data_IF_180742346114
#
_entry.id   IF_180742346114
#
_cell.length_a   1.000
_cell.length_b   1.000
_cell.length_c   1.000
_cell.angle_alpha   90.00
_cell.angle_beta   90.00
_cell.angle_gamma   90.00
#
_symmetry.space_group_name_H-M   'P 1'
#
loop_
_entity.id
_entity.type
_entity.pdbx_description
1 polymer ?
#
# COMPACT_ATOMS: atom_id res chain seq x y z
N UNK A 1 7.67 23.15 12.45
CA UNK A 1 7.04 22.12 11.98
C UNK A 1 7.95 20.62 11.55
N UNK A 2 8.02 19.82 12.29
CA UNK A 2 9.26 18.49 11.46
C UNK A 2 8.63 18.02 10.48
N UNK A 3 8.91 17.71 9.05
CA UNK A 3 8.40 17.40 8.05
C UNK A 3 8.21 15.68 7.90
N UNK A 4 7.43 15.19 7.44
CA UNK A 4 6.96 13.80 7.28
C UNK A 4 8.52 12.91 7.08
N UNK A 5 9.39 13.56 6.77
CA UNK A 5 11.00 13.21 6.35
C UNK A 5 11.64 12.81 7.67
N UNK A 6 11.76 13.35 9.05
CA UNK A 6 12.20 13.62 9.65
C UNK A 6 11.53 13.04 11.01
N UNK A 7 10.04 12.69 10.39
CA UNK A 7 9.31 11.20 11.64
C UNK A 7 9.59 10.63 11.90
N UNK A 8 9.79 9.80 13.37
CA UNK A 8 10.35 8.00 12.82
C UNK A 8 9.41 7.67 12.80
N UNK A 9 8.10 7.79 12.73
CA UNK A 9 6.78 6.73 12.12
C UNK A 9 6.49 6.83 10.46
N UNK A 10 7.50 7.57 9.59
CA UNK A 10 6.97 7.79 8.55
C UNK A 10 8.29 6.91 7.88
N UNK A 11 8.37 6.67 7.07
CA UNK A 11 9.07 5.36 5.87
C UNK A 11 9.04 5.96 4.39
N UNK A 12 10.29 5.90 3.96
CA UNK A 12 9.85 6.55 2.22
C UNK A 12 9.50 5.38 1.35
N UNK A 13 9.00 4.45 1.00
CA UNK A 13 8.42 3.68 -0.41
C UNK A 13 9.21 4.34 -1.42
N UNK A 14 9.97 3.37 -2.10
CA UNK A 14 10.48 3.66 -3.54
C UNK A 14 10.13 2.38 -4.67
N UNK A 15 9.81 2.94 -5.89
CA UNK A 15 9.26 2.00 -6.99
C UNK A 15 9.13 2.26 -7.89
N UNK A 16 9.10 1.63 -9.16
CA UNK A 16 8.82 2.09 -10.63
C UNK A 16 6.86 1.78 -11.00
N UNK A 17 6.37 2.70 -11.16
CA UNK A 17 5.66 2.27 -11.97
C UNK A 17 4.88 2.94 -13.64
N UNK A 18 4.25 2.54 -14.30
CA UNK A 18 3.96 2.77 -15.70
C UNK A 18 3.79 4.31 -15.40
N UNK A 19 3.95 4.82 -16.35
CA UNK A 19 3.57 6.51 -16.48
C UNK A 19 2.45 7.07 -16.28
N UNK A 20 1.39 5.87 -17.11
CA UNK A 20 0.32 6.66 -17.10
C UNK A 20 -0.80 6.26 -15.74
N UNK A 21 0.25 5.28 -15.01
CA UNK A 21 -0.48 4.96 -13.45
C UNK A 21 -0.23 6.38 -12.42
N UNK A 22 1.27 6.39 -12.75
CA UNK A 22 1.82 7.68 -11.88
C UNK A 22 0.87 9.09 -12.02
N UNK A 23 0.81 9.35 -13.95
CA UNK A 23 0.22 10.92 -13.57
C UNK A 23 -1.47 10.45 -13.43
N UNK A 24 -2.21 9.25 -13.74
CA UNK A 24 -3.45 9.52 -13.18
C UNK A 24 -3.87 9.86 -11.96
N UNK A 25 -2.80 8.55 -10.85
CA UNK A 25 -2.99 9.32 -9.11
C UNK A 25 -2.27 10.60 -8.77
N UNK A 26 -1.62 11.22 -9.26
CA UNK A 26 -0.89 12.64 -9.44
C UNK A 26 -2.01 13.60 -9.66
N UNK A 27 -2.99 13.35 -10.46
CA UNK A 27 -4.26 13.75 -10.93
C UNK A 27 -5.51 13.62 -9.62
N UNK A 28 -5.41 12.40 -9.39
CA UNK A 28 -6.70 12.54 -8.40
C UNK A 28 -6.06 13.38 -7.04
N UNK A 29 -5.15 12.79 -6.62
CA UNK A 29 -4.54 13.52 -5.62
C UNK A 29 -4.93 15.00 -5.28
N UNK A 30 -4.40 15.72 -6.51
CA UNK A 30 -5.05 16.76 -6.74
C UNK A 30 -6.10 17.29 -7.33
N UNK A 31 -7.08 16.47 -7.28
CA UNK A 31 -8.62 16.85 -7.46
C UNK A 31 -8.85 16.78 -6.12
N UNK A 32 -8.61 15.79 -5.39
CA UNK A 32 -8.93 15.32 -4.24
C UNK A 32 -8.20 16.66 -2.64
N UNK A 33 -7.51 17.52 -3.12
CA UNK A 33 -6.41 18.06 -1.98
C UNK A 33 -6.06 17.75 -1.45
N UNK A 34 -5.13 16.61 -1.72
CA UNK A 34 -4.45 15.91 -0.54
C UNK A 34 -2.93 15.34 -1.31
N UNK A 35 -1.99 15.20 0.05
CA UNK A 35 -0.29 15.18 -0.13
C UNK A 35 -0.52 13.43 -1.07
N UNK A 36 0.60 13.73 -1.61
CA UNK A 36 1.12 12.30 -2.25
C UNK A 36 1.37 10.83 -1.35
N UNK A 37 1.46 11.47 -0.34
CA UNK A 37 1.46 10.43 0.83
C UNK A 37 0.44 9.93 1.47
N UNK A 38 -0.51 10.37 1.41
CA UNK A 38 -1.71 10.53 2.14
C UNK A 38 -2.51 9.91 0.80
N UNK A 39 -2.27 10.15 -0.37
CA UNK A 39 -2.94 9.09 -1.86
C UNK A 39 -2.24 7.71 -1.59
N UNK A 40 -1.15 7.29 -1.07
CA UNK A 40 -0.39 6.27 -1.12
C UNK A 40 -1.08 5.24 0.07
N UNK A 41 -0.98 6.31 1.21
CA UNK A 41 -1.69 5.39 2.68
C UNK A 41 -2.91 5.00 2.58
N UNK A 42 -3.66 5.78 1.16
CA UNK A 42 -5.06 5.26 0.97
C UNK A 42 -5.74 4.10 0.49
N UNK A 43 -4.35 4.19 -0.57
CA UNK A 43 -4.28 3.03 -1.96
C UNK A 43 -3.46 1.81 -1.24
N UNK A 44 -2.58 1.94 -0.22
CA UNK A 44 -2.14 0.67 0.20
C UNK A 44 -2.69 0.04 1.01
N UNK A 45 -3.53 0.48 1.87
CA UNK A 45 -4.38 -0.21 3.06
C UNK A 45 -5.28 -1.12 2.55
N UNK A 46 -6.16 -0.80 1.25
CA UNK A 46 -6.85 -1.83 1.22
C UNK A 46 -6.28 -3.09 0.37
N UNK A 47 -5.13 -2.61 -0.19
CA UNK A 47 -4.24 -3.49 -0.96
C UNK A 47 -3.76 -4.80 0.01
N UNK A 48 -3.12 -4.33 0.97
CA UNK A 48 -2.75 -4.84 2.15
C UNK A 48 -3.54 -5.91 2.64
N UNK A 49 -4.78 -5.67 3.84
CA UNK A 49 -5.71 -5.98 3.97
C UNK A 49 -6.01 -6.94 3.02
N UNK A 50 -5.86 -6.87 1.68
CA UNK A 50 -6.68 -8.13 1.01
C UNK A 50 -5.27 -8.94 0.93
N UNK A 51 -4.02 -8.63 0.42
CA UNK A 51 -2.83 -9.59 0.56
C UNK A 51 -3.22 -10.52 2.07
N UNK A 52 -2.97 -9.45 3.35
CA UNK A 52 -2.77 -10.18 4.59
C UNK A 52 -3.98 -11.46 4.85
N UNK A 53 -5.08 -11.28 3.88
CA UNK A 53 -6.01 -12.08 4.06
C UNK A 53 -6.66 -13.39 3.11
N UNK A 54 -5.17 -13.29 1.84
CA UNK A 54 -4.98 -14.28 1.24
C UNK A 54 -3.70 -14.86 1.66
N UNK A 55 -2.84 -14.28 2.28
CA UNK A 55 -1.88 -15.31 2.48
C UNK A 55 -2.10 -16.09 3.87
N UNK A 56 -3.33 -15.17 4.96
CA UNK A 56 -3.95 -15.86 6.12
C UNK A 56 -4.70 -17.32 5.34
N UNK A 57 -5.58 -17.37 4.71
CA UNK A 57 -6.18 -18.32 3.58
C UNK A 57 -5.20 -19.34 3.38
N UNK A 58 -4.21 -19.15 2.65
CA UNK A 58 -3.36 -20.30 2.47
C UNK A 58 -1.97 -20.40 3.49
N UNK A 59 -1.90 -19.95 4.37
CA UNK A 59 -1.74 -21.12 5.51
C UNK A 59 -2.59 -21.84 6.34
N UNK A 60 -4.15 -21.23 6.29
CA UNK A 60 -5.01 -22.65 6.93
C UNK A 60 -5.31 -23.74 5.69
N UNK A 61 -5.31 -23.29 4.27
CA UNK A 61 -5.62 -24.12 3.97
C UNK A 61 -4.38 -25.53 3.61
N UNK A 62 -2.70 -24.95 4.01
CA UNK A 62 -1.67 -25.86 3.88
C UNK A 62 -1.45 -26.45 5.60
N UNK A 63 -2.29 -26.25 6.27
CA UNK A 63 -1.98 -26.96 7.89
C UNK A 63 -3.21 -28.16 7.91
N UNK A 64 -4.49 -28.11 6.59
CA UNK A 64 -5.31 -29.22 7.20
C UNK A 64 -4.95 -30.33 5.95
N UNK A 65 -3.61 -30.11 5.07
CA UNK A 65 -2.96 -31.62 4.52
C UNK A 65 -3.20 -32.23 5.02
N UNK A 66 -2.99 -33.51 5.53
CA UNK A 66 -2.18 -34.47 6.28
C UNK A 66 -1.30 -34.64 5.96
N UNK A 67 -0.01 -34.92 6.22
CA UNK A 67 0.87 -35.47 6.25
C UNK A 67 0.96 -36.60 5.83
N UNK A 68 1.15 -37.46 4.34
CA UNK A 68 0.87 -38.73 3.81
C UNK A 68 2.08 -38.80 4.26
#
# INVERSE_FOLDING_TARGET
MASKAEDPNYIQVRGHVQKRIARRFKAICSERGIDFGQGMEEAFLPWIEQQEKLLREEELDSKDQPQS
#
